data_IF_753302312715
#
_entry.id   IF_753302312715
#
_cell.length_a   1.000
_cell.length_b   1.000
_cell.length_c   1.000
_cell.angle_alpha   90.00
_cell.angle_beta   90.00
_cell.angle_gamma   90.00
#
_symmetry.space_group_name_H-M   'P 1'
#
loop_
_entity.id
_entity.type
_entity.pdbx_description
1 polymer ?
#
# COMPACT_ATOMS: atom_id res chain seq x y z
N UNK A 1 2.53 1.72 28.09
CA UNK A 1 1.52 1.89 28.24
C UNK A 1 0.48 1.87 27.19
N UNK A 2 0.61 3.08 26.35
CA UNK A 2 -0.14 3.01 25.34
C UNK A 2 -0.77 2.04 24.50
N UNK A 3 0.55 1.44 24.22
CA UNK A 3 0.71 0.19 23.24
C UNK A 3 -0.03 -0.69 23.64
N UNK A 4 0.22 -1.43 24.79
CA UNK A 4 -0.73 -2.48 25.19
C UNK A 4 -2.64 -2.49 25.31
N UNK A 5 -2.67 -1.19 25.67
CA UNK A 5 -4.16 -0.73 25.55
C UNK A 5 -4.67 -1.25 24.11
N UNK A 6 -4.11 -0.75 22.84
CA UNK A 6 -4.13 -0.68 21.41
C UNK A 6 -4.55 -2.02 21.38
N UNK A 7 -3.36 -3.26 21.66
CA UNK A 7 -3.48 -4.26 21.30
C UNK A 7 -4.50 -5.45 22.33
N UNK A 8 -4.94 -4.62 22.75
CA UNK A 8 -6.09 -5.35 23.81
C UNK A 8 -7.37 -5.11 22.90
N UNK A 9 -7.56 -3.49 22.54
CA UNK A 9 -8.70 -3.01 21.94
C UNK A 9 -8.38 -3.79 20.79
N UNK A 10 -7.79 -3.87 19.44
CA UNK A 10 -7.49 -4.23 18.75
C UNK A 10 -7.98 -5.92 18.91
N UNK A 11 -7.65 -6.47 19.48
CA UNK A 11 -7.97 -7.97 19.78
C UNK A 11 -9.27 -8.29 20.40
N UNK A 12 -10.12 -7.72 21.28
CA UNK A 12 -11.28 -7.57 21.55
C UNK A 12 -12.23 -6.84 20.52
N UNK A 13 -11.74 -6.36 19.68
CA UNK A 13 -12.50 -5.65 18.29
C UNK A 13 -12.59 -6.13 17.18
N UNK A 14 -11.31 -6.73 16.69
CA UNK A 14 -11.57 -7.54 15.43
C UNK A 14 -12.37 -8.35 14.47
N UNK A 15 -13.02 -8.15 13.82
CA UNK A 15 -13.49 -9.62 13.14
C UNK A 15 -12.52 -10.68 12.67
N UNK A 16 -12.13 -11.40 13.78
CA UNK A 16 -11.39 -12.45 13.67
C UNK A 16 -11.80 -13.58 12.69
N UNK A 17 -13.05 -13.66 12.43
CA UNK A 17 -13.50 -14.22 11.57
C UNK A 17 -13.62 -13.69 9.71
N UNK A 18 -13.31 -12.65 9.95
CA UNK A 18 -13.16 -12.04 8.34
C UNK A 18 -11.10 -12.02 8.20
N UNK A 19 -10.60 -11.62 9.06
CA UNK A 19 -9.11 -12.22 9.02
C UNK A 19 -8.93 -13.14 8.60
N UNK A 20 -9.49 -14.44 9.61
CA UNK A 20 -8.82 -15.65 9.39
C UNK A 20 -9.54 -16.24 8.05
N UNK A 21 -10.46 -15.45 7.55
CA UNK A 21 -11.28 -16.15 5.89
C UNK A 21 -10.68 -15.51 5.18
N UNK A 22 -9.76 -14.47 5.53
CA UNK A 22 -9.34 -13.40 4.06
C UNK A 22 -8.00 -14.56 3.59
N UNK A 23 -8.51 -14.57 1.65
CA UNK A 23 -7.27 -15.40 1.16
C UNK A 23 -6.41 -13.79 0.15
N UNK A 24 -6.34 -12.70 0.64
CA UNK A 24 -5.35 -11.49 -0.16
C UNK A 24 -5.45 -10.72 1.04
N UNK A 25 -4.29 -9.65 0.77
CA UNK A 25 -3.66 -8.96 2.01
C UNK A 25 -4.97 -7.66 2.04
N UNK A 26 -5.57 -7.60 0.98
CA UNK A 26 -6.51 -6.39 0.96
C UNK A 26 -7.62 -7.22 1.69
N UNK A 27 -7.92 -8.22 1.71
CA UNK A 27 -8.92 -8.51 2.47
C UNK A 27 -9.45 -8.85 3.90
N UNK A 28 -7.38 -9.16 4.43
CA UNK A 28 -6.85 -8.88 5.54
C UNK A 28 -7.28 -7.17 6.19
N UNK A 29 -6.95 -6.51 5.35
CA UNK A 29 -6.62 -4.85 5.71
C UNK A 29 -8.20 -4.26 5.52
N UNK A 30 -9.16 -4.96 5.26
CA UNK A 30 -10.57 -4.85 5.24
C UNK A 30 -10.91 -4.91 6.74
N UNK A 31 -10.54 -5.83 7.65
CA UNK A 31 -10.80 -6.45 7.89
C UNK A 31 -9.83 -5.96 9.81
N UNK A 32 -8.64 -5.29 9.55
CA UNK A 32 -7.94 -5.06 10.50
C UNK A 32 -7.18 -4.00 10.53
N UNK A 33 -7.41 -2.96 9.13
CA UNK A 33 -7.06 -2.05 9.15
C UNK A 33 -7.41 -0.39 9.60
N UNK A 34 -9.11 -0.59 9.49
CA UNK A 34 -9.92 0.35 10.05
C UNK A 34 -9.69 0.75 11.76
N UNK A 35 -9.53 -0.58 12.36
CA UNK A 35 -9.79 -0.65 13.52
C UNK A 35 -8.00 -0.37 14.00
N UNK A 36 -7.09 -0.25 13.44
CA UNK A 36 -5.69 0.69 13.85
C UNK A 36 -5.60 1.85 13.94
N UNK A 37 -6.34 1.88 12.27
CA UNK A 37 -6.06 3.37 11.64
C UNK A 37 -7.06 4.59 11.65
N UNK A 38 -8.06 4.18 12.20
CA UNK A 38 -9.38 5.24 11.84
C UNK A 38 -9.43 5.59 10.67
N UNK A 39 -9.68 4.56 9.56
CA UNK A 39 -9.86 4.97 8.55
C UNK A 39 -11.16 4.44 7.95
N UNK A 40 -12.08 5.08 7.31
CA UNK A 40 -13.67 4.60 7.05
C UNK A 40 -13.53 3.68 5.99
N UNK A 41 -12.58 3.65 4.96
CA UNK A 41 -12.45 2.41 3.87
C UNK A 41 -11.08 1.94 4.29
N UNK A 42 -11.17 0.45 3.42
CA UNK A 42 -9.26 0.12 2.98
C UNK A 42 -9.12 0.73 1.51
N UNK A 43 -10.10 1.54 0.99
CA UNK A 43 -9.68 2.50 -0.43
C UNK A 43 -9.19 3.93 0.65
N UNK A 44 -10.39 4.37 1.57
CA UNK A 44 -9.02 5.23 2.14
C UNK A 44 -8.22 5.27 2.76
N UNK A 45 -7.69 3.84 3.28
CA UNK A 45 -6.36 3.85 3.64
C UNK A 45 -5.42 3.57 2.67
N UNK A 46 -5.32 2.61 1.62
CA UNK A 46 -4.41 3.04 0.55
C UNK A 46 -5.08 3.99 -0.65
N UNK A 47 -5.73 5.17 -0.60
CA UNK A 47 -5.72 6.27 -1.52
C UNK A 47 -5.30 7.48 -0.33
N UNK A 48 -5.45 7.26 0.72
CA UNK A 48 -4.70 8.11 2.16
C UNK A 48 -3.75 8.00 1.56
N UNK A 49 -3.10 9.47 1.02
CA UNK A 49 -2.23 10.46 1.37
C UNK A 49 -1.23 10.45 2.67
N UNK A 50 -1.83 10.16 3.68
CA UNK A 50 -1.07 9.92 4.93
C UNK A 50 -0.47 8.55 5.24
N UNK A 51 -0.68 7.31 4.32
CA UNK A 51 0.01 6.15 4.22
C UNK A 51 0.56 5.97 3.25
N UNK A 52 0.55 6.87 1.88
CA UNK A 52 1.35 6.57 1.00
C UNK A 52 2.67 7.49 0.92
N UNK A 53 3.46 7.19 0.13
CA UNK A 53 5.02 7.68 -0.24
C UNK A 53 4.90 8.98 -1.21
N UNK A 54 3.18 9.16 -1.41
CA UNK A 54 3.04 10.10 -2.79
C UNK A 54 3.28 11.48 -1.98
N UNK A 55 3.01 11.87 -1.09
CA UNK A 55 3.18 13.53 -0.91
C UNK A 55 4.87 13.59 -0.59
N UNK A 56 5.49 12.99 -0.56
CA UNK A 56 6.86 13.10 -0.78
C UNK A 56 7.83 12.95 -1.76
N UNK A 57 7.55 12.12 -2.71
CA UNK A 57 7.73 12.19 -3.65
C UNK A 57 8.26 13.18 -4.57
N UNK A 58 7.39 14.28 -4.13
CA UNK A 58 7.01 15.77 -5.07
C UNK A 58 8.29 16.61 -4.08
N UNK A 59 8.52 15.93 -2.94
CA UNK A 59 10.07 16.85 -2.56
C UNK A 59 11.10 16.40 -2.45
N UNK A 60 11.62 15.52 -3.63
CA UNK A 60 12.65 14.84 -3.62
C UNK A 60 13.62 15.50 -4.59
N UNK A 61 15.00 16.25 -3.82
CA UNK A 61 15.61 17.11 -4.49
C UNK A 61 16.76 16.56 -5.04
N UNK A 62 17.17 14.92 -5.01
CA UNK A 62 18.42 14.22 -5.56
C UNK A 62 17.62 13.14 -6.56
N UNK A 63 18.53 12.61 -7.41
CA UNK A 63 17.79 12.07 -8.81
C UNK A 63 17.31 10.20 -7.20
N UNK A 64 16.10 9.98 -7.76
CA UNK A 64 15.92 8.74 -7.08
C UNK A 64 15.13 7.91 -8.51
N UNK A 65 15.84 6.76 -8.18
CA UNK A 65 14.78 5.83 -8.93
C UNK A 65 14.09 4.78 -8.60
N UNK A 66 12.70 4.69 -9.08
CA UNK A 66 11.50 3.73 -8.35
C UNK A 66 11.31 2.75 -9.37
N UNK A 67 11.55 1.60 -8.55
CA UNK A 67 11.19 0.31 -9.39
C UNK A 67 9.80 0.06 -8.67
N UNK A 68 8.91 -0.67 -9.96
CA UNK A 68 7.76 -1.33 -9.00
C UNK A 68 7.22 -2.52 -9.83
N UNK A 69 6.69 -3.04 -9.70
CA UNK A 69 6.32 -4.27 -10.49
C UNK A 69 4.15 -4.18 -10.77
N UNK A 70 4.20 -4.16 -11.74
CA UNK A 70 2.39 -4.38 -11.99
C UNK A 70 1.95 -5.44 -11.87
N UNK A 71 2.46 -6.42 -11.33
CA UNK A 71 1.95 -7.83 -10.57
C UNK A 71 2.08 -8.26 -8.89
N UNK A 72 2.78 -6.99 -8.76
CA UNK A 72 3.20 -6.82 -7.23
C UNK A 72 1.80 -6.81 -6.43
N UNK A 73 1.58 -7.88 -5.71
CA UNK A 73 -0.14 -8.13 -4.84
C UNK A 73 -0.36 -6.94 -3.91
N UNK A 74 0.82 -6.25 -3.51
CA UNK A 74 1.24 -5.50 -2.51
C UNK A 74 0.85 -4.36 -3.04
N UNK A 75 1.61 -3.77 -3.49
CA UNK A 75 1.80 -2.67 -4.56
C UNK A 75 0.69 -2.79 -5.93
N UNK A 76 -0.29 -2.50 -6.04
CA UNK A 76 -1.19 -2.85 -7.27
C UNK A 76 -1.01 -1.51 -8.19
N UNK A 77 -1.59 -1.79 -9.42
CA UNK A 77 -0.81 -0.63 -10.05
C UNK A 77 -1.94 1.04 -9.77
N UNK A 78 -2.41 0.86 -9.13
CA UNK A 78 -3.20 1.76 -8.93
C UNK A 78 -2.78 2.69 -7.71
N UNK A 79 -1.87 1.94 -6.43
CA UNK A 79 -1.00 2.41 -5.44
C UNK A 79 0.14 3.34 -6.34
N UNK A 80 0.64 3.09 -7.24
CA UNK A 80 1.70 4.00 -7.75
C UNK A 80 1.62 5.34 -7.46
N UNK A 81 2.07 5.89 -7.18
CA UNK A 81 1.83 7.20 -6.96
C UNK A 81 2.10 8.26 -9.03
N UNK A 82 1.83 8.07 -9.51
CA UNK A 82 2.36 8.50 -11.13
C UNK A 82 1.95 10.11 -11.22
N UNK A 83 1.54 10.81 -10.45
CA UNK A 83 1.25 11.80 -10.97
C UNK A 83 2.16 12.48 -10.24
N UNK A 84 2.52 12.10 -9.05
CA UNK A 84 3.70 13.00 -8.15
C UNK A 84 5.35 12.13 -8.52
N UNK A 85 5.27 10.99 -9.40
CA UNK A 85 6.52 11.34 -9.52
C UNK A 85 6.57 11.58 -11.14
N UNK A 86 5.83 12.12 -12.17
CA UNK A 86 5.92 12.50 -12.96
C UNK A 86 6.24 14.30 -13.05
N UNK A 87 5.21 14.78 -11.58
CA UNK A 87 5.96 16.04 -11.56
C UNK A 87 7.48 16.41 -11.09
N UNK A 88 7.59 15.16 -10.95
CA UNK A 88 9.13 15.69 -10.22
C UNK A 88 10.36 14.96 -11.34
N UNK A 89 11.07 16.12 -11.50
CA UNK A 89 12.10 16.03 -12.60
C UNK A 89 13.23 14.70 -12.01
N UNK A 90 13.46 14.80 -11.00
CA UNK A 90 14.68 14.22 -9.75
C UNK A 90 14.14 12.42 -9.94
N UNK A 91 12.69 12.31 -10.38
CA UNK A 91 12.32 10.94 -10.17
C UNK A 91 12.67 10.28 -11.86
N UNK A 92 13.05 8.80 -11.74
CA UNK A 92 12.64 7.70 -13.07
C UNK A 92 11.83 6.79 -12.25
N UNK A 93 10.61 6.97 -12.68
CA UNK A 93 9.99 5.72 -12.69
C UNK A 93 10.46 4.56 -13.45
N UNK A 94 10.68 3.64 -13.01
CA UNK A 94 10.96 2.12 -13.44
C UNK A 94 9.89 1.16 -13.66
N UNK A 95 9.42 1.25 -14.50
CA UNK A 95 8.19 0.04 -14.57
C UNK A 95 8.91 -1.58 -15.28
N UNK A 96 9.03 -2.43 -14.12
CA UNK A 96 9.77 -3.34 -15.17
C UNK A 96 9.31 -4.41 -14.77
N UNK A 97 7.90 -5.42 -15.40
CA UNK A 97 7.52 -6.30 -14.73
C UNK A 97 8.02 -7.66 -16.34
N UNK A 98 8.46 -8.19 -15.64
CA UNK A 98 8.83 -10.01 -16.47
C UNK A 98 7.47 -10.73 -16.19
N UNK A 99 6.92 -9.55 -17.42
CA UNK A 99 5.81 -11.02 -18.03
C UNK A 99 6.21 -11.61 -19.53
N UNK A 100 7.36 -11.77 -20.15
CA UNK A 100 8.21 -12.41 -21.04
C UNK A 100 9.01 -13.20 -20.88
N UNK A 101 9.56 -13.86 -19.88
CA UNK A 101 9.95 -15.37 -19.68
C UNK A 101 8.94 -16.67 -19.38
N UNK A 102 7.85 -16.28 -19.28
CA UNK A 102 7.07 -17.72 -19.15
C UNK A 102 6.29 -17.90 -20.10
N UNK A 103 5.95 -16.73 -21.33
CA UNK A 103 4.82 -17.27 -22.41
C UNK A 103 5.83 -17.33 -23.70
N UNK A 104 6.83 -17.76 -23.72
CA UNK A 104 7.72 -17.71 -24.67
C UNK A 104 8.28 -19.21 -24.90
N UNK A 105 8.27 -20.22 -25.35
CA UNK A 105 8.36 -21.32 -25.70
C UNK A 105 7.46 -22.37 -25.65
#
# INVERSE_FOLDING_TARGET
MQNYIKLFFIARLADWDGIIKSRRIRDFDNYATPLVGKFESVDTYYSHRHCSSAPYVTKVAIPLLCVSSLDDPVCTWEAIPWDECRANKNILPSLRVLLHLVYGG
#
